data_IF_172303909261
#
_entry.id   IF_172303909261
#
_cell.length_a   1.000
_cell.length_b   1.000
_cell.length_c   1.000
_cell.angle_alpha   90.00
_cell.angle_beta   90.00
_cell.angle_gamma   90.00
#
_symmetry.space_group_name_H-M   'P 1'
#
loop_
_entity.id
_entity.type
_entity.pdbx_description
1 polymer ?
#
# COMPACT_ATOMS: atom_id res chain seq x y z
N UNK A 1 -21.84 21.82 -11.91
CA UNK A 1 -21.78 20.50 -10.89
C UNK A 1 -20.23 20.37 -11.75
N UNK A 2 -18.79 20.85 -11.31
CA UNK A 2 -18.29 20.54 -12.17
C UNK A 2 -17.63 18.84 -11.60
N UNK A 3 -17.96 17.65 -12.48
CA UNK A 3 -16.98 16.40 -12.01
C UNK A 3 -15.60 16.64 -11.88
N UNK A 4 -15.23 16.40 -10.50
CA UNK A 4 -13.79 16.67 -10.05
C UNK A 4 -13.03 15.78 -10.43
N UNK A 5 -12.11 15.75 -11.57
CA UNK A 5 -10.86 14.73 -12.38
C UNK A 5 -11.36 14.22 -11.02
N UNK A 6 -11.54 12.66 -11.39
CA UNK A 6 -10.17 11.59 -10.32
C UNK A 6 -8.51 12.01 -10.46
N UNK A 7 -8.68 12.27 -8.93
CA UNK A 7 -6.66 12.44 -8.44
C UNK A 7 -6.30 11.25 -9.28
N UNK A 8 -5.04 12.00 -10.14
CA UNK A 8 -4.07 11.18 -10.22
C UNK A 8 -2.83 9.85 -9.11
N UNK A 9 -2.78 8.83 -9.62
CA UNK A 9 -2.07 8.00 -8.56
C UNK A 9 -1.23 8.53 -7.93
N UNK A 10 -0.32 9.88 -8.61
CA UNK A 10 0.25 10.74 -8.20
C UNK A 10 0.31 11.70 -6.93
N UNK A 11 -1.05 11.68 -6.67
CA UNK A 11 -1.48 12.97 -5.98
C UNK A 11 -1.80 12.46 -4.31
N UNK A 12 -2.21 10.64 -4.67
CA UNK A 12 -2.86 9.86 -4.06
C UNK A 12 -1.32 9.42 -3.15
N UNK A 13 -0.33 9.07 -4.30
CA UNK A 13 0.58 8.36 -3.32
C UNK A 13 1.35 9.58 -2.92
N UNK A 14 1.72 10.93 -3.09
CA UNK A 14 1.80 12.13 -2.25
C UNK A 14 1.11 12.76 -0.45
N UNK A 15 -0.38 12.38 -0.60
CA UNK A 15 -1.21 12.43 -0.04
C UNK A 15 -0.85 11.38 1.45
N UNK A 16 -0.34 10.00 0.46
CA UNK A 16 -0.22 9.11 1.68
C UNK A 16 0.90 9.16 2.34
N UNK A 17 1.81 9.50 2.01
CA UNK A 17 3.35 10.21 2.14
C UNK A 17 3.16 11.00 3.64
N UNK A 18 2.00 12.25 3.19
CA UNK A 18 2.10 12.55 4.01
C UNK A 18 1.44 12.34 5.24
N UNK A 19 0.53 11.15 5.15
CA UNK A 19 -0.17 11.17 6.07
C UNK A 19 0.59 9.84 7.19
N UNK A 20 1.51 8.92 6.34
CA UNK A 20 2.40 8.19 7.07
C UNK A 20 3.50 8.60 8.37
N UNK A 21 3.72 10.30 8.07
CA UNK A 21 4.66 10.61 8.81
C UNK A 21 3.48 11.28 10.07
N UNK A 22 2.06 11.15 10.16
CA UNK A 22 1.54 11.07 11.44
C UNK A 22 0.71 10.26 12.48
N UNK A 23 1.19 10.76 13.74
CA UNK A 23 0.47 10.27 14.47
C UNK A 23 -1.09 9.70 14.66
N UNK A 24 -1.81 8.91 15.35
CA UNK A 24 -2.89 8.38 15.13
C UNK A 24 -4.24 9.67 15.00
N UNK A 25 -3.94 10.60 16.29
CA UNK A 25 -4.79 11.56 16.16
C UNK A 25 -4.89 12.96 15.27
N UNK A 26 -3.34 13.26 14.70
CA UNK A 26 -3.30 14.04 13.79
C UNK A 26 -3.77 13.86 12.54
N UNK A 27 -3.40 12.16 12.33
CA UNK A 27 -3.91 11.54 11.07
C UNK A 27 -5.27 11.47 10.80
N UNK A 28 -6.26 11.79 12.10
CA UNK A 28 -8.07 11.80 12.01
C UNK A 28 -8.03 13.39 11.49
N UNK A 29 -7.41 14.21 12.14
CA UNK A 29 -7.48 15.79 11.89
C UNK A 29 -7.09 15.85 10.35
N UNK A 30 -6.20 15.67 9.90
CA UNK A 30 -5.70 15.52 8.92
C UNK A 30 -6.65 15.27 7.58
N UNK A 31 -7.51 13.95 7.93
CA UNK A 31 -8.18 13.46 7.01
C UNK A 31 -9.55 14.32 7.08
N UNK A 32 -10.12 14.74 7.93
CA UNK A 32 -11.19 15.40 8.08
C UNK A 32 -10.73 16.53 7.33
N UNK A 33 -9.48 17.56 7.73
CA UNK A 33 -9.40 18.16 6.60
C UNK A 33 -9.56 18.39 5.24
N UNK A 34 -9.04 17.27 4.80
CA UNK A 34 -8.84 16.80 3.25
C UNK A 34 -10.13 16.20 2.95
N UNK A 35 -10.87 15.80 3.94
CA UNK A 35 -12.57 15.51 3.76
C UNK A 35 -13.25 16.84 2.97
N UNK A 36 -12.68 17.89 4.21
CA UNK A 36 -13.81 19.39 3.59
C UNK A 36 -13.35 20.17 2.74
N UNK A 37 -11.79 19.62 2.09
CA UNK A 37 -11.65 20.36 1.14
C UNK A 37 -11.54 19.77 -0.23
N UNK A 38 -11.87 18.61 -0.52
CA UNK A 38 -11.89 17.99 -0.94
C UNK A 38 -13.60 17.36 -1.77
N UNK A 39 -14.42 17.43 -0.70
CA UNK A 39 -15.57 16.81 -1.11
C UNK A 39 -16.24 15.41 -0.52
N UNK A 40 -15.44 14.72 0.03
CA UNK A 40 -15.49 13.71 1.11
C UNK A 40 -16.91 13.66 1.91
N UNK A 41 -16.97 12.54 2.40
CA UNK A 41 -17.80 12.18 3.29
C UNK A 41 -17.24 11.85 4.59
N UNK A 42 -17.71 12.05 6.08
CA UNK A 42 -17.31 11.75 7.31
C UNK A 42 -18.19 12.31 8.56
N UNK A 43 -19.03 10.91 8.18
CA UNK A 43 -20.07 10.39 9.07
C UNK A 43 -20.13 9.88 10.48
N UNK A 44 -21.20 9.97 11.11
CA UNK A 44 -21.28 8.88 12.36
C UNK A 44 -22.59 7.93 12.31
N UNK A 45 -22.91 6.80 12.00
CA UNK A 45 -23.89 5.74 12.16
C UNK A 45 -25.04 6.49 12.88
N UNK A 46 -26.35 7.23 12.24
CA UNK A 46 -27.66 7.17 12.97
C UNK A 46 -28.04 5.72 13.42
N UNK A 47 -27.71 4.41 13.51
CA UNK A 47 -28.85 3.23 13.34
C UNK A 47 -29.30 2.64 15.18
N UNK A 48 -29.13 3.37 15.89
CA UNK A 48 -29.09 2.79 16.97
C UNK A 48 -28.60 1.62 17.74
N UNK A 49 -27.35 1.20 16.85
CA UNK A 49 -26.18 0.33 16.81
C UNK A 49 -25.10 0.77 17.79
N UNK A 50 -23.97 0.30 17.54
CA UNK A 50 -22.92 1.38 18.22
C UNK A 50 -22.30 1.77 17.14
N UNK A 51 -22.38 2.81 17.27
CA UNK A 51 -22.51 4.43 16.19
C UNK A 51 -21.13 3.95 15.23
N UNK A 52 -20.91 3.31 13.65
CA UNK A 52 -19.90 3.38 12.90
C UNK A 52 -19.42 4.99 12.57
N UNK A 53 -18.05 4.73 12.52
CA UNK A 53 -17.58 6.16 12.30
C UNK A 53 -17.00 6.22 10.93
N UNK A 54 -17.93 6.92 9.79
CA UNK A 54 -17.62 6.26 7.85
C UNK A 54 -16.83 7.58 7.74
N UNK A 55 -15.86 6.97 6.99
CA UNK A 55 -14.73 8.06 5.88
C UNK A 55 -14.78 7.37 4.57
N UNK A 56 -15.17 8.19 3.71
CA UNK A 56 -15.44 8.27 2.40
C UNK A 56 -14.61 9.86 1.59
N UNK A 57 -13.09 8.95 0.95
CA UNK A 57 -12.36 10.07 0.22
C UNK A 57 -12.07 9.56 -0.30
N UNK A 58 -11.47 9.99 -1.68
CA UNK A 58 -10.62 9.59 -2.93
C UNK A 58 -10.84 8.51 -3.15
N UNK A 59 -12.69 7.71 -3.76
CA UNK A 59 -12.91 6.81 -3.96
C UNK A 59 -12.97 5.47 -2.95
N UNK A 60 -12.51 5.77 -1.77
CA UNK A 60 -12.02 4.88 -0.84
C UNK A 60 -13.08 5.34 0.49
N UNK A 61 -14.17 4.13 0.74
CA UNK A 61 -14.95 4.14 1.96
C UNK A 61 -14.57 3.60 3.05
N UNK A 62 -14.60 3.67 4.02
CA UNK A 62 -14.00 2.83 5.37
C UNK A 62 -15.20 2.96 6.82
N UNK A 63 -15.21 2.27 7.13
CA UNK A 63 -16.20 2.09 8.11
C UNK A 63 -16.09 1.44 9.52
N UNK A 64 -15.34 1.86 10.88
CA UNK A 64 -14.99 1.86 11.95
C UNK A 64 -15.65 1.85 13.46
N UNK A 65 -15.56 1.79 14.31
CA UNK A 65 -16.19 1.59 15.81
C UNK A 65 -15.63 3.07 16.41
N UNK A 66 -14.46 3.89 15.72
CA UNK A 66 -13.55 5.19 15.79
C UNK A 66 -13.34 5.25 14.84
N UNK A 67 -13.03 6.82 14.94
CA UNK A 67 -12.77 7.89 13.80
C UNK A 67 -10.74 7.11 13.72
N UNK A 68 -10.33 6.72 15.16
CA UNK A 68 -9.07 6.34 14.76
C UNK A 68 -8.74 5.01 14.10
N UNK A 69 -9.46 4.30 14.64
CA UNK A 69 -9.57 2.80 13.46
C UNK A 69 -9.95 3.07 12.04
N UNK A 70 -10.62 3.55 11.87
CA UNK A 70 -11.09 4.37 10.21
C UNK A 70 -10.29 4.70 9.34
N UNK A 71 -9.64 5.79 10.27
CA UNK A 71 -8.37 6.51 9.62
C UNK A 71 -7.13 5.35 9.66
N UNK A 72 -6.49 4.87 10.56
CA UNK A 72 -5.55 3.78 9.92
C UNK A 72 -5.69 3.05 8.79
N UNK A 73 -7.44 2.80 9.14
CA UNK A 73 -7.60 1.67 7.82
C UNK A 73 -7.80 1.82 6.46
N UNK A 74 -8.61 3.29 6.52
CA UNK A 74 -8.17 4.75 5.16
C UNK A 74 -6.62 4.42 5.02
N UNK A 75 -5.87 4.69 5.58
CA UNK A 75 -4.41 4.86 5.40
C UNK A 75 -3.85 4.10 4.70
N UNK A 76 -4.46 2.65 5.38
CA UNK A 76 -3.94 1.35 3.97
C UNK A 76 -4.46 0.62 3.34
N UNK A 77 -5.58 0.95 3.18
CA UNK A 77 -6.25 1.25 1.67
C UNK A 77 -6.11 1.95 0.80
N UNK A 78 -5.64 3.32 1.34
CA UNK A 78 -4.86 4.38 -0.01
C UNK A 78 -3.99 3.76 0.03
N UNK A 79 -2.65 3.34 0.82
CA UNK A 79 -1.55 3.20 0.42
C UNK A 79 -2.01 1.86 -0.67
N UNK A 80 -2.46 0.83 -0.46
CA UNK A 80 -3.16 -0.46 -1.65
C UNK A 80 -3.07 0.38 -2.80
N UNK A 81 -3.81 1.53 -3.13
CA UNK A 81 -4.31 1.96 -3.78
C UNK A 81 -3.39 2.34 -4.58
N UNK A 82 -2.60 3.49 -3.69
CA UNK A 82 -1.33 3.82 -4.31
C UNK A 82 -0.23 3.09 -5.00
N UNK A 83 -0.41 1.59 -5.06
CA UNK A 83 0.80 0.62 -5.27
C UNK A 83 1.11 0.59 -4.12
N UNK A 84 1.54 0.70 -2.60
CA UNK A 84 2.33 0.25 -1.61
C UNK A 84 3.55 0.83 -1.92
N UNK A 85 4.66 0.49 -1.11
CA UNK A 85 5.81 1.08 -0.65
C UNK A 85 6.93 0.63 -1.35
N UNK A 86 7.75 1.40 -1.65
CA UNK A 86 8.68 1.42 -2.64
C UNK A 86 9.96 0.31 -1.84
N UNK A 87 10.42 0.96 -0.95
CA UNK A 87 11.47 0.67 0.08
C UNK A 87 11.10 0.63 0.84
N UNK A 88 12.07 -0.05 2.40
CA UNK A 88 11.70 0.45 3.95
C UNK A 88 11.88 1.23 4.23
N UNK A 89 11.34 2.41 4.89
CA UNK A 89 11.97 3.35 5.59
C UNK A 89 13.14 2.99 6.88
N UNK A 90 14.05 4.57 6.73
CA UNK A 90 15.31 4.05 8.00
C UNK A 90 14.62 4.19 8.91
N UNK A 91 13.30 4.94 9.03
CA UNK A 91 12.86 5.85 10.59
C UNK A 91 12.28 4.71 11.31
N UNK A 92 12.77 3.85 12.20
CA UNK A 92 12.08 3.10 12.96
C UNK A 92 9.90 3.17 13.41
N UNK A 93 9.71 4.54 13.45
CA UNK A 93 8.35 4.20 13.47
C UNK A 93 7.23 4.26 11.97
N UNK A 94 7.97 4.97 11.43
CA UNK A 94 7.89 4.51 9.83
C UNK A 94 7.80 2.95 9.32
N UNK A 95 8.88 2.53 9.36
CA UNK A 95 9.17 1.29 9.63
C UNK A 95 8.77 0.08 10.09
N UNK A 96 7.81 0.80 10.53
CA UNK A 96 6.71 -0.42 12.19
C UNK A 96 5.51 -0.21 11.33
N UNK A 97 5.18 1.04 10.82
CA UNK A 97 3.79 1.16 10.17
C UNK A 97 3.71 0.54 8.71
N UNK A 98 4.80 0.58 8.00
CA UNK A 98 5.02 -0.09 7.07
C UNK A 98 5.02 -1.67 7.09
N UNK A 99 5.75 -2.26 8.18
CA UNK A 99 5.42 -3.73 8.55
C UNK A 99 3.64 -3.67 8.71
N UNK A 100 3.20 -2.96 9.55
CA UNK A 100 2.43 -3.43 9.69
C UNK A 100 1.26 -3.33 8.45
N UNK A 101 1.60 -2.43 7.66
CA UNK A 101 0.92 -2.17 6.59
C UNK A 101 0.70 -3.53 5.40
N UNK A 102 2.40 -3.97 5.65
CA UNK A 102 2.63 -5.15 4.62
C UNK A 102 1.52 -6.50 5.55
N UNK A 103 1.91 -6.66 6.43
CA UNK A 103 1.38 -7.56 7.16
C UNK A 103 -0.69 -7.53 7.19
N UNK A 104 -0.71 -6.58 6.70
CA UNK A 104 -2.39 -5.95 6.80
C UNK A 104 -2.89 -6.49 5.53
N UNK A 105 -2.34 -6.16 4.31
CA UNK A 105 -1.99 -6.34 3.22
C UNK A 105 -2.30 -8.14 2.98
N UNK A 106 -1.51 -8.89 3.88
CA UNK A 106 -1.40 -10.23 3.75
C UNK A 106 -2.14 -11.21 4.29
N UNK A 107 -3.09 -10.35 5.47
CA UNK A 107 -3.79 -11.09 6.18
C UNK A 107 -5.13 -10.68 6.45
N UNK A 108 -5.48 -9.46 6.18
CA UNK A 108 -6.77 -8.40 6.42
C UNK A 108 -7.49 -7.86 5.58
N UNK A 109 -6.56 -6.87 4.74
CA UNK A 109 -6.83 -6.33 3.99
C UNK A 109 -7.60 -7.22 2.34
N UNK A 110 -9.03 -7.11 2.25
CA UNK A 110 -9.20 -8.15 1.20
C UNK A 110 -10.95 -7.10 0.29
N UNK A 111 -10.83 -7.00 -0.66
CA UNK A 111 -9.84 -7.58 -1.76
C UNK A 111 -8.47 -6.65 -2.10
N UNK A 112 -7.88 -6.97 -2.61
CA UNK A 112 -6.50 -6.78 -2.65
C UNK A 112 -5.59 -7.31 -4.30
N UNK A 113 -5.07 -6.80 -5.28
CA UNK A 113 -4.60 -7.12 -5.93
C UNK A 113 -3.56 -8.21 -6.02
N UNK A 114 -3.26 -8.92 -6.97
CA UNK A 114 -1.89 -9.70 -6.68
C UNK A 114 -0.52 -8.65 -6.82
N UNK A 115 -0.36 -8.16 -7.92
CA UNK A 115 0.57 -6.81 -7.46
C UNK A 115 0.22 -6.33 -6.42
N UNK A 116 0.10 -5.77 -5.59
CA UNK A 116 -0.62 -5.24 -4.09
C UNK A 116 0.22 -6.37 -3.25
N UNK A 117 -0.48 -7.67 -3.04
CA UNK A 117 0.28 -8.49 -2.32
C UNK A 117 1.43 -8.95 -2.43
N UNK A 118 2.17 -9.16 -3.81
CA UNK A 118 3.32 -9.20 -4.03
C UNK A 118 4.70 -8.03 -3.36
N UNK A 119 4.00 -7.28 -3.51
CA UNK A 119 4.62 -5.56 -3.19
C UNK A 119 5.19 -5.98 -2.07
N UNK A 120 3.85 -5.78 -0.54
CA UNK A 120 3.72 -6.25 0.52
C UNK A 120 4.56 -7.38 0.92
N UNK A 121 4.64 -8.46 0.37
CA UNK A 121 5.79 -9.47 0.41
C UNK A 121 7.11 -8.81 0.38
N UNK A 122 7.30 -8.69 -0.89
CA UNK A 122 8.81 -8.30 -1.18
C UNK A 122 9.39 -6.58 0.07
N UNK A 123 8.77 -5.98 0.29
CA UNK A 123 8.67 -4.96 1.64
C UNK A 123 9.16 -5.94 2.87
N UNK A 124 8.63 -6.98 2.98
CA UNK A 124 8.92 -7.32 4.39
C UNK A 124 10.43 -8.23 4.35
N UNK A 125 10.68 -8.98 3.00
CA UNK A 125 11.61 -9.57 2.40
C UNK A 125 13.10 -8.91 2.62
N UNK A 126 12.84 -7.41 2.43
CA UNK A 126 14.05 -6.28 2.41
C UNK A 126 14.22 -5.70 3.77
N UNK A 127 13.18 -5.86 4.55
CA UNK A 127 13.37 -5.48 6.45
C UNK A 127 14.08 -6.59 6.57
N UNK A 128 13.54 -8.15 6.19
CA UNK A 128 14.37 -9.08 7.05
C UNK A 128 16.02 -9.07 6.08
N UNK A 129 16.02 -9.06 4.83
CA UNK A 129 17.15 -9.20 4.05
C UNK A 129 17.76 -7.80 3.64
N UNK A 130 18.31 -6.93 3.92
CA UNK A 130 18.22 -5.72 3.45
C UNK A 130 19.35 -5.25 1.86
N UNK A 131 19.80 -6.63 1.77
CA UNK A 131 20.60 -6.92 0.30
C UNK A 131 19.85 -7.63 -0.64
N UNK A 132 18.50 -7.82 -0.29
CA UNK A 132 17.51 -8.61 -1.32
C UNK A 132 16.96 -8.24 -2.52
N UNK A 133 18.08 -8.35 -3.74
CA UNK A 133 17.39 -7.18 -4.60
C UNK A 133 16.48 -7.75 -5.23
N UNK A 134 14.80 -7.71 -6.10
CA UNK A 134 14.30 -8.38 -6.50
C UNK A 134 14.84 -8.37 -8.26
N UNK A 135 15.19 -9.20 -8.68
CA UNK A 135 15.46 -9.37 -10.36
C UNK A 135 14.46 -9.30 -11.06
N UNK A 136 14.25 -8.59 -11.84
CA UNK A 136 12.96 -8.23 -12.66
C UNK A 136 12.80 -9.66 -13.47
N UNK A 137 11.57 -10.14 -13.95
CA UNK A 137 11.70 -11.17 -14.66
C UNK A 137 12.24 -11.22 -16.00
N UNK A 138 12.64 -11.90 -16.68
CA UNK A 138 13.59 -11.62 -17.97
C UNK A 138 12.03 -10.99 -19.17
N UNK A 139 12.43 -9.95 -19.39
CA UNK A 139 11.79 -9.71 -20.48
C UNK A 139 11.21 -10.69 -21.65
N UNK A 140 10.36 -11.15 -21.64
CA UNK A 140 9.74 -12.22 -22.44
C UNK A 140 10.08 -11.78 -23.79
N UNK A 141 10.75 -12.69 -24.50
CA UNK A 141 11.82 -12.57 -25.95
C UNK A 141 10.50 -13.23 -26.52
N UNK A 142 10.06 -12.42 -27.31
CA UNK A 142 9.23 -12.71 -28.46
C UNK A 142 9.38 -14.35 -29.08
N UNK A 143 8.67 -14.97 -28.42
CA UNK A 143 8.31 -17.12 -29.39
C UNK A 143 9.46 -17.83 -28.32
N UNK A 144 9.50 -16.78 -26.82
CA UNK A 144 10.73 -18.03 -26.07
C UNK A 144 9.60 -18.75 -25.19
N UNK A 145 9.65 -19.73 -24.63
CA UNK A 145 8.96 -21.03 -23.92
C UNK A 145 9.42 -20.53 -22.58
N UNK A 146 8.39 -20.54 -21.61
CA UNK A 146 8.75 -20.10 -20.01
C UNK A 146 10.38 -21.70 -19.51
N UNK A 147 9.84 -22.39 -20.44
CA UNK A 147 10.76 -23.75 -19.86
C UNK A 147 12.36 -22.89 -20.46
N UNK A 148 12.36 -22.51 -21.16
CA UNK A 148 13.45 -21.67 -22.27
C UNK A 148 14.49 -20.72 -21.13
N UNK A 149 13.24 -19.91 -20.82
CA UNK A 149 13.47 -18.45 -20.37
C UNK A 149 13.89 -19.51 -18.35
N UNK A 150 13.51 -20.34 -17.99
CA UNK A 150 13.68 -20.67 -16.91
C UNK A 150 15.69 -21.65 -17.04
N UNK A 151 15.68 -22.30 -17.99
CA UNK A 151 17.19 -22.81 -18.49
C UNK A 151 18.08 -21.78 -18.59
N UNK A 152 17.62 -20.61 -19.28
CA UNK A 152 18.39 -19.54 -19.38
C UNK A 152 19.15 -18.88 -18.07
N UNK A 153 18.26 -18.63 -17.09
CA UNK A 153 18.43 -18.44 -15.91
C UNK A 153 18.98 -19.15 -15.01
N UNK A 154 18.95 -20.57 -15.14
CA UNK A 154 19.82 -21.45 -14.17
C UNK A 154 21.31 -21.58 -15.00
N UNK A 155 21.50 -21.24 -16.43
CA UNK A 155 22.76 -21.27 -16.94
C UNK A 155 23.57 -19.83 -16.69
N UNK A 156 23.11 -19.07 -16.20
CA UNK A 156 23.34 -17.91 -15.84
C UNK A 156 23.94 -17.63 -14.34
N UNK A 157 23.19 -18.20 -13.68
CA UNK A 157 23.45 -18.17 -12.10
C UNK A 157 24.39 -19.37 -11.85
N UNK A 158 24.88 -20.57 -13.02
CA UNK A 158 25.65 -21.31 -12.66
C UNK A 158 27.14 -20.81 -12.77
N UNK A 159 27.08 -19.85 -13.57
CA UNK A 159 28.01 -18.79 -14.34
C UNK A 159 28.65 -18.10 -13.06
N UNK A 160 27.82 -17.64 -12.60
CA UNK A 160 28.49 -16.80 -11.29
C UNK A 160 29.07 -17.38 -10.30
N UNK A 161 28.31 -18.67 -9.96
CA UNK A 161 29.23 -19.66 -8.87
C UNK A 161 30.89 -20.34 -8.85
N UNK A 162 30.61 -20.36 -10.84
CA UNK A 162 31.98 -20.92 -11.14
C UNK A 162 33.40 -19.82 -10.93
N UNK A 163 32.15 -18.60 -10.86
CA UNK A 163 33.67 -17.50 -10.90
C UNK A 163 33.98 -16.70 -9.40
N UNK A 164 33.75 -17.52 -8.59
CA UNK A 164 34.78 -16.66 -6.71
C UNK A 164 35.38 -18.26 -6.45
#
# INVERSE_FOLDING_TARGET
MTDAAAPSPAELAALCDALDALEPQALVERLQAEVLRSGGSWKTDASGLPALRIIALRGITISDMSYVAAALRWRFAARAVAGGYAAPADEPERRALQRAWALSVLHHLTPVTKAVRASAQALLDRMIHPGLQTIAPPAAVPGQTLAQAAAAFSAAAAEVEGAA
#
